data_IF_427655427074
#
_entry.id   IF_427655427074
#
_cell.length_a   1.000
_cell.length_b   1.000
_cell.length_c   1.000
_cell.angle_alpha   90.00
_cell.angle_beta   90.00
_cell.angle_gamma   90.00
#
_symmetry.space_group_name_H-M   'P 1'
#
loop_
_entity.id
_entity.type
_entity.pdbx_description
1 polymer ?
#
# COMPACT_ATOMS: atom_id res chain seq x y z
N UNK A 1 69.75 -5.68 -60.11
CA UNK A 1 68.59 -5.26 -60.03
C UNK A 1 67.90 -7.04 -59.73
N UNK A 2 67.74 -6.58 -58.00
CA UNK A 2 66.79 -8.10 -56.96
C UNK A 2 65.54 -7.65 -56.59
N UNK A 3 65.14 -8.53 -57.24
CA UNK A 3 63.41 -8.61 -57.15
C UNK A 3 63.11 -9.32 -56.42
N UNK A 4 62.95 -9.26 -54.80
CA UNK A 4 62.66 -10.22 -54.10
C UNK A 4 61.19 -10.45 -53.68
N UNK A 5 60.91 -11.43 -53.54
CA UNK A 5 59.47 -11.99 -53.01
C UNK A 5 58.90 -11.95 -51.80
N UNK A 6 57.76 -11.25 -51.64
CA UNK A 6 57.00 -10.98 -50.50
C UNK A 6 55.91 -12.21 -50.64
N UNK A 7 56.26 -12.51 -48.96
CA UNK A 7 55.04 -13.92 -48.78
C UNK A 7 54.64 -12.62 -47.77
N UNK A 8 52.85 -13.24 -48.32
CA UNK A 8 52.01 -12.39 -47.45
C UNK A 8 51.19 -13.47 -46.21
N UNK A 9 51.87 -12.97 -45.05
CA UNK A 9 51.21 -13.93 -43.45
C UNK A 9 49.76 -13.18 -43.21
N UNK A 10 48.88 -14.29 -43.56
CA UNK A 10 47.57 -14.24 -42.85
C UNK A 10 47.84 -14.24 -41.29
N UNK A 11 47.47 -12.74 -40.93
CA UNK A 11 47.35 -12.41 -38.99
C UNK A 11 45.68 -13.19 -38.61
N UNK A 12 45.57 -14.05 -37.91
CA UNK A 12 44.07 -14.52 -37.43
C UNK A 12 44.52 -13.71 -36.20
N UNK A 13 43.02 -12.93 -36.10
CA UNK A 13 42.52 -11.82 -34.49
C UNK A 13 43.04 -13.07 -33.13
N UNK A 14 43.55 -12.86 -32.25
CA UNK A 14 43.10 -13.26 -30.92
C UNK A 14 41.90 -13.09 -30.37
N UNK A 15 40.62 -13.28 -30.02
CA UNK A 15 39.54 -12.91 -29.42
C UNK A 15 40.15 -12.80 -28.08
N UNK A 16 40.83 -12.44 -27.41
CA UNK A 16 41.15 -12.14 -25.67
C UNK A 16 39.74 -11.72 -25.19
N UNK A 17 39.30 -13.17 -24.32
CA UNK A 17 38.05 -13.42 -23.40
C UNK A 17 39.05 -12.45 -22.22
N UNK A 18 38.22 -11.20 -21.91
CA UNK A 18 37.82 -10.48 -20.66
C UNK A 18 37.98 -11.47 -19.24
N UNK A 19 38.96 -11.62 -18.61
CA UNK A 19 38.52 -12.01 -17.66
C UNK A 19 37.86 -11.11 -16.65
N UNK A 20 36.31 -11.38 -16.03
CA UNK A 20 36.23 -10.93 -14.90
C UNK A 20 36.36 -10.98 -13.50
N UNK A 21 37.65 -10.40 -13.23
CA UNK A 21 37.73 -10.06 -11.90
C UNK A 21 36.92 -10.51 -11.32
N UNK A 22 36.90 -11.41 -10.02
CA UNK A 22 35.35 -11.67 -9.07
C UNK A 22 35.52 -10.25 -8.26
N UNK A 23 34.74 -9.71 -8.35
CA UNK A 23 34.38 -8.37 -7.28
C UNK A 23 34.99 -8.66 -5.57
N UNK A 24 35.45 -8.16 -4.75
CA UNK A 24 35.67 -8.55 -3.02
C UNK A 24 34.04 -8.41 -2.49
N UNK A 25 34.32 -9.76 -1.73
CA UNK A 25 32.77 -9.66 -1.19
C UNK A 25 32.19 -8.30 -0.42
N UNK A 26 31.13 -7.54 -0.82
CA UNK A 26 30.77 -6.46 -0.15
C UNK A 26 30.25 -6.73 1.09
N UNK A 27 31.10 -6.28 2.18
CA UNK A 27 30.30 -6.77 3.82
C UNK A 27 29.18 -5.94 3.96
N UNK A 28 28.18 -7.02 3.99
CA UNK A 28 26.86 -6.96 4.70
C UNK A 28 27.31 -5.75 5.93
N UNK A 29 26.71 -4.76 5.77
CA UNK A 29 26.27 -3.48 7.13
C UNK A 29 25.71 -4.72 7.95
N UNK A 30 26.35 -4.11 9.39
CA UNK A 30 25.65 -4.86 10.47
C UNK A 30 24.06 -5.04 10.41
N UNK A 31 23.60 -6.04 10.89
CA UNK A 31 22.01 -6.05 10.52
C UNK A 31 21.52 -4.54 11.36
N UNK A 32 21.17 -4.04 11.27
CA UNK A 32 20.27 -2.92 11.43
C UNK A 32 19.34 -3.84 12.84
N UNK A 33 19.07 -3.13 14.03
CA UNK A 33 18.32 -3.81 15.18
C UNK A 33 17.17 -4.01 14.22
N UNK A 34 16.66 -5.07 14.23
CA UNK A 34 14.86 -4.98 14.06
C UNK A 34 13.94 -4.13 14.82
N UNK A 35 12.95 -3.19 14.34
CA UNK A 35 12.38 -2.38 14.91
C UNK A 35 11.87 -3.23 15.62
N UNK A 36 11.68 -2.66 17.16
CA UNK A 36 11.12 -3.04 18.80
C UNK A 36 9.63 -3.42 18.18
N UNK A 37 9.40 -5.05 18.19
CA UNK A 37 7.81 -4.68 18.27
C UNK A 37 6.85 -4.71 19.53
N UNK A 38 6.13 -4.17 18.95
CA UNK A 38 4.93 -3.33 20.17
C UNK A 38 5.31 -4.84 21.15
N UNK A 39 5.17 -3.78 22.53
CA UNK A 39 4.75 -4.67 23.90
C UNK A 39 3.52 -4.84 24.59
N UNK A 40 3.21 -5.44 24.83
CA UNK A 40 1.45 -5.53 25.45
C UNK A 40 1.73 -4.35 27.09
N UNK A 41 0.67 -3.69 26.45
CA UNK A 41 0.46 -2.59 27.76
C UNK A 41 -0.65 -2.78 28.29
N UNK A 42 -0.82 -1.87 29.88
CA UNK A 42 -2.35 -2.36 30.11
C UNK A 42 -3.57 -0.91 29.34
N UNK A 43 -4.35 -1.45 28.33
CA UNK A 43 -4.99 -1.12 27.27
C UNK A 43 -5.62 0.74 28.24
N UNK A 44 -5.75 1.47 27.42
CA UNK A 44 -6.71 2.67 27.39
C UNK A 44 -8.09 1.70 27.23
N UNK A 45 -9.15 3.01 27.65
CA UNK A 45 -11.13 2.50 27.32
C UNK A 45 -10.66 2.14 25.61
N UNK A 46 -11.07 1.07 25.96
CA UNK A 46 -11.33 0.23 24.13
C UNK A 46 -12.60 0.65 23.37
N UNK A 47 -12.78 1.32 22.56
CA UNK A 47 -14.31 1.30 21.69
C UNK A 47 -14.14 -0.05 20.98
N UNK A 48 -15.53 -0.39 20.98
CA UNK A 48 -15.64 -1.98 20.27
C UNK A 48 -15.05 -1.80 18.73
N UNK A 49 -15.59 -0.39 17.98
CA UNK A 49 -15.21 -0.31 16.62
C UNK A 49 -13.98 -0.03 16.83
N UNK A 50 -13.18 0.16 17.41
CA UNK A 50 -11.57 0.36 17.32
C UNK A 50 -10.76 -1.06 17.34
N UNK A 51 -11.36 -2.21 18.56
CA UNK A 51 -11.23 -3.00 18.59
C UNK A 51 -11.63 -3.92 16.81
N UNK A 52 -12.86 -4.01 16.46
CA UNK A 52 -12.99 -4.67 15.16
C UNK A 52 -12.32 -4.19 14.11
N UNK A 53 -12.18 -2.84 13.90
CA UNK A 53 -11.14 -2.50 13.00
C UNK A 53 -9.89 -2.94 12.94
N UNK A 54 -9.19 -3.11 13.98
CA UNK A 54 -7.76 -4.36 14.21
C UNK A 54 -8.05 -5.10 13.93
N UNK A 55 -8.88 -5.92 14.30
CA UNK A 55 -9.09 -7.48 14.20
C UNK A 55 -9.11 -7.71 12.57
N UNK A 56 -10.22 -6.79 12.15
CA UNK A 56 -10.63 -7.11 10.49
C UNK A 56 -9.30 -6.35 9.78
N UNK A 57 -8.27 -5.69 10.15
CA UNK A 57 -7.46 -5.88 9.38
C UNK A 57 -6.46 -6.63 9.14
N UNK A 58 -6.09 -7.56 10.28
CA UNK A 58 -5.61 -8.52 11.09
C UNK A 58 -6.24 -10.12 10.39
N UNK A 59 -7.16 -9.78 10.00
CA UNK A 59 -8.51 -11.01 9.72
C UNK A 59 -8.26 -10.71 7.72
N UNK A 60 -7.29 -10.00 7.67
CA UNK A 60 -7.52 -9.47 6.11
C UNK A 60 -8.59 -8.72 5.42
N UNK A 61 -9.82 -8.32 5.94
CA UNK A 61 -10.65 -7.73 5.64
C UNK A 61 -10.53 -6.26 6.56
N UNK A 62 -10.07 -5.62 6.00
CA UNK A 62 -9.32 -4.59 5.89
C UNK A 62 -10.55 -2.93 6.37
N UNK A 63 -10.61 -1.95 7.02
CA UNK A 63 -11.81 -1.04 7.01
C UNK A 63 -11.18 -0.33 6.30
N UNK A 64 -10.09 -0.20 6.31
CA UNK A 64 -8.91 1.02 5.51
C UNK A 64 -8.06 1.68 6.50
N UNK A 65 -8.00 2.91 6.46
CA UNK A 65 -7.55 3.81 7.42
C UNK A 65 -8.37 3.56 8.99
N UNK A 66 -7.59 3.36 10.12
CA UNK A 66 -8.39 2.62 11.49
C UNK A 66 -8.21 4.30 11.83
N UNK A 67 -9.64 4.47 12.36
CA UNK A 67 -10.01 5.17 12.76
C UNK A 67 -11.20 5.37 14.37
N UNK A 68 -11.21 4.16 14.65
CA UNK A 68 -12.24 3.71 15.80
C UNK A 68 -13.51 4.21 15.66
N UNK A 69 -14.03 4.64 14.49
CA UNK A 69 -15.13 5.10 14.45
C UNK A 69 -16.43 3.93 13.24
N UNK A 70 -17.73 3.56 13.64
CA UNK A 70 -17.87 2.94 12.80
C UNK A 70 -18.84 3.63 11.46
N UNK A 71 -17.92 3.23 10.15
CA UNK A 71 -18.26 4.28 8.87
C UNK A 71 -18.65 2.73 7.77
N UNK A 72 -18.94 3.36 6.70
CA UNK A 72 -19.15 2.80 5.66
C UNK A 72 -18.39 1.25 5.50
N UNK A 73 -16.94 1.85 5.56
CA UNK A 73 -15.77 0.58 4.99
C UNK A 73 -15.81 -0.35 6.17
N UNK A 74 -16.00 0.13 7.42
CA UNK A 74 -16.04 -0.91 8.46
C UNK A 74 -17.16 -1.83 8.35
N UNK A 75 -18.82 -1.16 8.05
CA UNK A 75 -19.42 -1.88 7.64
C UNK A 75 -19.44 -2.99 6.46
N UNK A 76 -18.51 -2.38 5.27
CA UNK A 76 -18.44 -3.13 4.26
C UNK A 76 -17.08 -4.58 4.44
N UNK A 77 -16.41 -4.23 5.42
CA UNK A 77 -15.77 -5.11 5.73
C UNK A 77 -15.91 -6.12 7.04
N UNK A 78 -16.80 -5.91 7.65
CA UNK A 78 -17.95 -6.91 8.14
C UNK A 78 -18.53 -7.80 7.15
N UNK A 79 -19.21 -7.13 6.51
CA UNK A 79 -20.40 -7.66 5.79
C UNK A 79 -19.33 -8.87 4.78
N UNK A 80 -17.92 -8.35 4.12
CA UNK A 80 -17.30 -9.16 3.68
C UNK A 80 -16.89 -10.49 4.29
N UNK A 81 -16.07 -10.22 5.98
CA UNK A 81 -15.91 -10.85 7.01
C UNK A 81 -16.89 -11.81 7.35
N UNK A 82 -18.20 -11.86 7.68
CA UNK A 82 -19.15 -12.48 7.58
C UNK A 82 -19.48 -13.56 6.95
N UNK A 83 -19.29 -13.22 5.34
CA UNK A 83 -19.67 -13.61 3.98
C UNK A 83 -18.79 -15.00 4.54
N UNK A 84 -17.37 -14.24 3.79
CA UNK A 84 -16.27 -15.20 4.48
C UNK A 84 -16.23 -16.48 5.34
N UNK A 85 -16.75 -16.16 6.06
CA UNK A 85 -17.16 -17.47 8.00
C UNK A 85 -18.28 -17.71 7.54
N UNK A 86 -19.30 -17.93 6.84
CA UNK A 86 -20.54 -18.66 6.55
C UNK A 86 -21.88 -18.19 7.30
N UNK A 87 -21.24 -16.95 7.86
CA UNK A 87 -22.18 -16.22 9.38
C UNK A 87 -23.05 -15.38 8.10
N UNK A 88 -24.26 -14.86 8.96
CA UNK A 88 -25.51 -13.76 8.27
C UNK A 88 -24.65 -12.59 7.91
N UNK A 89 -24.75 -12.08 7.04
CA UNK A 89 -23.53 -11.23 6.51
C UNK A 89 -25.11 -9.74 6.98
N UNK A 90 -24.69 -9.49 8.16
CA UNK A 90 -25.60 -7.66 8.81
C UNK A 90 -24.84 -6.89 8.78
N UNK A 91 -23.49 -6.83 8.92
CA UNK A 91 -22.72 -5.63 8.52
C UNK A 91 -22.85 -5.24 9.40
N UNK A 92 -23.16 -5.88 10.71
CA UNK A 92 -23.34 -5.53 12.08
C UNK A 92 -22.04 -6.21 13.15
N UNK A 93 -21.40 -5.65 13.94
CA UNK A 93 -20.22 -6.32 15.40
C UNK A 93 -21.54 -6.83 15.98
N UNK A 94 -22.14 -8.24 15.95
CA UNK A 94 -22.96 -8.85 16.45
C UNK A 94 -22.01 -9.87 17.07
N UNK A 95 -22.54 -10.51 18.77
CA UNK A 95 -21.56 -11.02 19.21
C UNK A 95 -20.70 -12.53 18.98
N UNK A 96 -22.02 -12.99 17.52
CA UNK A 96 -21.50 -14.22 16.83
C UNK A 96 -20.01 -13.63 15.61
N UNK A 97 -19.88 -12.47 15.31
CA UNK A 97 -18.72 -12.00 14.62
C UNK A 97 -17.97 -11.59 15.38
N UNK A 98 -18.20 -11.05 16.58
CA UNK A 98 -17.41 -11.03 17.60
C UNK A 98 -16.20 -12.00 17.79
N UNK A 99 -16.85 -12.87 18.37
CA UNK A 99 -16.31 -14.42 18.48
C UNK A 99 -15.77 -14.78 16.99
N UNK A 100 -16.52 -14.57 16.10
CA UNK A 100 -15.36 -15.08 15.28
C UNK A 100 -14.20 -14.55 14.60
N UNK A 101 -14.15 -12.95 15.16
CA UNK A 101 -13.00 -12.12 15.00
C UNK A 101 -11.88 -12.48 15.64
N UNK A 102 -12.06 -12.99 17.12
CA UNK A 102 -11.31 -12.99 18.31
C UNK A 102 -10.00 -13.91 17.69
N UNK A 103 -8.73 -13.39 17.91
CA UNK A 103 -7.70 -13.79 17.87
C UNK A 103 -6.82 -13.74 18.65
N UNK A 104 -7.13 -13.55 19.77
CA UNK A 104 -6.69 -13.90 21.58
C UNK A 104 -5.03 -12.95 21.42
N UNK A 105 -4.91 -12.12 20.44
CA UNK A 105 -3.94 -11.44 20.73
C UNK A 105 -4.17 -9.80 21.15
N UNK A 106 -3.39 -9.17 21.60
CA UNK A 106 -3.55 -7.78 22.33
C UNK A 106 -3.76 -6.89 21.12
N UNK A 107 -5.06 -5.96 20.69
CA UNK A 107 -5.33 -5.29 19.73
C UNK A 107 -4.72 -4.09 19.59
N UNK A 108 -3.92 -3.65 21.34
CA UNK A 108 -3.31 -2.35 21.07
C UNK A 108 -1.95 -3.17 21.65
N UNK A 109 -0.77 -2.26 21.18
CA UNK A 109 0.90 -2.51 22.00
C UNK A 109 1.49 -1.44 22.40
N UNK A 110 2.07 -1.26 22.75
CA UNK A 110 3.14 -0.12 23.07
C UNK A 110 4.57 0.03 22.31
N UNK A 111 4.65 0.91 21.49
CA UNK A 111 5.90 1.33 20.63
C UNK A 111 6.59 2.32 21.41
N UNK A 112 7.72 1.77 20.95
CA UNK A 112 9.28 2.96 21.99
C UNK A 112 9.43 3.64 20.69
N UNK A 113 8.98 4.66 20.45
CA UNK A 113 9.78 6.14 19.22
C UNK A 113 10.82 5.24 19.02
N UNK A 114 11.57 5.11 18.11
CA UNK A 114 13.27 5.35 17.87
C UNK A 114 13.51 6.53 17.28
N UNK A 115 15.01 6.12 17.24
CA UNK A 115 16.09 7.52 16.77
C UNK A 115 15.58 7.59 14.86
N UNK A 116 15.01 6.59 14.34
CA UNK A 116 14.66 6.96 12.96
C UNK A 116 13.55 7.68 12.56
N UNK A 117 12.74 7.38 13.49
CA UNK A 117 11.62 7.75 13.29
C UNK A 117 11.26 9.16 13.64
N UNK A 118 12.39 9.71 14.44
CA UNK A 118 12.35 11.51 15.02
C UNK A 118 13.04 12.11 13.46
N UNK A 119 14.41 11.03 13.44
CA UNK A 119 14.68 11.92 12.41
C UNK A 119 14.21 12.03 10.79
N UNK A 120 13.13 11.27 10.87
CA UNK A 120 12.47 11.47 9.30
C UNK A 120 13.29 11.16 8.21
N UNK A 121 13.24 11.66 6.87
CA UNK A 121 12.83 13.25 6.58
C UNK A 121 11.45 13.68 6.51
N UNK A 122 11.20 14.31 7.44
CA UNK A 122 9.93 15.05 7.11
C UNK A 122 9.83 16.53 6.58
N UNK A 123 8.72 16.66 5.25
CA UNK A 123 8.94 17.17 4.65
C UNK A 123 7.63 17.90 4.57
N UNK A 124 6.80 19.10 4.36
CA UNK A 124 5.76 19.49 3.85
C UNK A 124 5.41 18.54 2.19
N UNK A 125 4.46 18.65 2.09
CA UNK A 125 4.17 17.63 0.82
C UNK A 125 3.16 18.92 -0.20
N UNK A 126 3.90 19.97 -1.18
CA UNK A 126 3.36 20.62 -1.73
C UNK A 126 2.03 20.05 -2.18
N UNK A 127 0.78 21.27 -2.56
CA UNK A 127 -0.24 21.03 -3.49
C UNK A 127 -0.33 20.57 -4.90
N UNK A 128 0.76 21.39 -5.43
CA UNK A 128 1.14 21.53 -6.53
C UNK A 128 1.64 20.35 -7.33
N UNK A 129 1.74 20.01 -8.24
CA UNK A 129 2.22 19.07 -9.21
C UNK A 129 3.76 19.14 -9.84
N UNK A 130 3.44 20.59 -9.97
CA UNK A 130 4.61 21.20 -10.50
C UNK A 130 5.96 21.27 -9.26
N UNK A 131 5.45 21.79 -8.37
CA UNK A 131 6.11 21.80 -7.11
C UNK A 131 6.40 20.27 -6.38
N UNK A 132 5.74 19.63 -5.96
CA UNK A 132 5.69 18.30 -5.96
C UNK A 132 7.02 17.55 -6.86
N UNK A 133 7.04 17.91 -8.13
CA UNK A 133 8.12 17.35 -8.71
C UNK A 133 9.31 17.67 -8.90
N UNK A 134 9.45 19.29 -7.97
CA UNK A 134 10.79 19.64 -7.73
C UNK A 134 11.52 18.56 -6.31
N UNK A 135 11.08 17.93 -5.71
CA UNK A 135 11.66 17.09 -4.30
C UNK A 135 11.73 15.92 -5.04
N UNK A 136 13.04 15.43 -4.26
CA UNK A 136 13.63 14.52 -4.74
C UNK A 136 13.06 12.67 -4.66
N UNK A 137 12.12 13.41 -3.44
CA UNK A 137 11.15 12.42 -2.84
C UNK A 137 10.04 12.59 -2.44
N UNK A 138 8.39 11.71 -2.33
CA UNK A 138 7.66 12.71 -1.21
C UNK A 138 7.02 11.43 -0.82
N UNK A 139 7.96 11.80 0.39
CA UNK A 139 8.19 11.19 2.16
C UNK A 139 6.46 11.84 3.08
N UNK A 140 6.69 11.40 4.28
CA UNK A 140 5.98 11.93 5.05
C UNK A 140 6.23 12.99 5.19
N UNK A 141 5.04 14.09 5.53
CA UNK A 141 4.98 15.42 6.14
C UNK A 141 5.16 15.62 7.96
N UNK A 142 5.47 14.14 8.29
CA UNK A 142 4.98 14.52 9.65
C UNK A 142 5.82 13.03 10.19
N UNK A 143 5.85 13.05 11.43
CA UNK A 143 6.02 11.82 12.45
C UNK A 143 4.58 10.90 12.53
N UNK A 144 3.40 11.73 12.84
CA UNK A 144 2.33 11.46 13.05
C UNK A 144 1.81 10.36 11.32
N UNK A 145 2.21 11.21 10.53
CA UNK A 145 1.70 10.12 9.52
C UNK A 145 2.18 8.60 8.87
N UNK A 146 3.80 8.98 9.17
CA UNK A 146 4.97 7.82 9.15
C UNK A 146 4.52 6.78 10.17
N UNK A 147 3.74 7.01 11.30
CA UNK A 147 3.53 6.26 12.62
C UNK A 147 2.14 5.64 11.76
N UNK A 148 1.74 6.75 11.24
CA UNK A 148 0.21 6.33 10.97
C UNK A 148 -0.39 5.31 9.77
N UNK A 149 0.93 5.66 8.80
CA UNK A 149 0.84 4.58 7.89
C UNK A 149 1.73 3.10 8.43
N UNK A 150 2.35 3.08 9.08
CA UNK A 150 2.48 2.24 9.78
C UNK A 150 1.69 1.27 10.18
N UNK A 151 0.83 1.52 11.16
CA UNK A 151 -0.38 1.10 12.29
C UNK A 151 -1.64 1.52 12.08
N UNK A 152 -1.60 1.34 10.31
CA UNK A 152 -2.73 1.69 9.52
C UNK A 152 -4.22 2.23 10.61
N UNK A 153 -3.55 3.79 11.02
CA UNK A 153 -3.67 4.04 12.02
C UNK A 153 -4.34 5.70 11.30
N UNK A 154 -5.31 6.52 11.85
CA UNK A 154 -5.31 7.82 11.68
C UNK A 154 -3.71 8.71 12.36
N UNK A 155 -3.39 9.75 12.30
CA UNK A 155 -2.90 10.31 12.84
C UNK A 155 -3.57 11.30 13.94
N UNK A 156 -5.11 11.37 13.65
CA UNK A 156 -6.02 11.62 15.44
C UNK A 156 -5.92 10.55 15.78
N UNK A 157 -6.43 9.41 15.92
CA UNK A 157 -6.07 8.33 16.43
C UNK A 157 -4.97 8.08 17.46
N UNK A 158 -4.26 7.94 16.81
CA UNK A 158 -2.68 7.66 17.03
C UNK A 158 -2.05 8.72 18.54
N UNK A 159 -2.99 10.60 17.98
CA UNK A 159 -2.77 11.36 19.17
C UNK A 159 -4.02 11.02 20.48
N UNK A 160 -5.19 10.13 20.22
CA UNK A 160 -6.12 10.38 20.96
C UNK A 160 -5.81 9.62 21.76
N UNK A 161 -5.39 8.07 21.26
CA UNK A 161 -4.55 6.68 21.78
C UNK A 161 -3.34 7.20 23.11
N UNK A 162 -3.01 8.37 22.99
CA UNK A 162 -1.90 8.94 23.30
C UNK A 162 -1.89 10.22 24.25
N UNK A 163 -2.98 10.76 24.72
CA UNK A 163 -2.92 12.00 25.34
C UNK A 163 -1.60 12.67 26.12
N UNK A 164 -1.33 13.80 25.80
CA UNK A 164 -0.37 14.31 26.56
C UNK A 164 1.14 14.03 26.10
N UNK A 165 1.66 12.47 25.18
CA UNK A 165 2.88 12.21 24.43
C UNK A 165 3.40 13.13 23.31
N UNK A 166 4.71 13.11 23.21
CA UNK A 166 5.54 13.69 22.25
C UNK A 166 5.73 12.33 21.44
N UNK A 167 5.35 12.55 20.46
CA UNK A 167 5.91 11.72 19.35
C UNK A 167 7.35 12.59 18.91
N UNK A 168 7.90 13.64 19.46
CA UNK A 168 9.36 13.71 18.71
C UNK A 168 10.45 13.47 19.22
N UNK A 169 9.78 12.84 20.70
CA UNK A 169 11.10 12.19 21.74
C UNK A 169 11.22 10.89 21.07
N UNK A 170 12.61 10.69 21.22
CA UNK A 170 13.77 9.32 20.81
C UNK A 170 13.41 8.23 22.49
N UNK A 171 12.84 7.18 22.70
CA UNK A 171 11.84 6.76 23.70
C UNK A 171 11.02 6.56 24.32
N UNK A 172 9.97 7.72 23.73
CA UNK A 172 8.40 8.27 24.31
C UNK A 172 7.73 6.59 23.71
N UNK A 173 7.48 6.07 24.71
CA UNK A 173 6.14 5.21 24.60
C UNK A 173 4.69 5.19 24.27
N UNK A 174 4.11 5.51 23.25
CA UNK A 174 3.33 5.40 22.99
C UNK A 174 2.32 4.22 22.57
N UNK A 175 1.09 4.17 22.58
CA UNK A 175 -0.31 3.07 22.81
C UNK A 175 -0.57 3.13 20.95
N UNK A 176 -0.48 2.18 20.14
CA UNK A 176 -0.63 1.94 18.74
C UNK A 176 -0.98 0.55 18.52
N UNK A 177 -2.22 0.46 17.25
CA UNK A 177 -2.94 -0.28 16.82
C UNK A 177 -1.74 -1.45 16.65
N UNK A 178 -2.43 -2.76 17.20
CA UNK A 178 -1.21 -3.67 16.56
C UNK A 178 -1.55 -4.74 15.42
N UNK A 179 -1.47 -4.15 14.19
CA UNK A 179 -2.23 -4.56 12.97
C UNK A 179 -0.98 -5.81 12.51
N UNK A 180 0.49 -5.74 13.13
CA UNK A 180 1.34 -6.72 12.36
C UNK A 180 1.22 -7.73 12.45
N UNK A 181 0.18 -8.75 13.41
CA UNK A 181 0.31 -9.87 14.25
C UNK A 181 -0.61 -10.68 12.96
N UNK A 182 -0.86 -9.82 11.69
CA UNK A 182 -1.65 -10.88 10.80
C UNK A 182 -0.97 -11.63 10.22
N UNK A 183 -1.57 -12.74 10.17
CA UNK A 183 -0.77 -14.03 9.02
C UNK A 183 -0.77 -13.57 7.91
N UNK A 184 0.02 -14.86 7.02
CA UNK A 184 0.26 -14.33 5.45
C UNK A 184 -1.30 -14.43 5.05
N UNK A 185 -1.57 -13.84 4.10
CA UNK A 185 -2.92 -14.10 3.19
C UNK A 185 -3.33 -14.97 2.10
N UNK A 186 -4.45 -15.62 2.29
CA UNK A 186 -4.03 -17.25 1.56
C UNK A 186 -4.00 -17.03 0.49
N UNK A 187 -3.88 -18.47 -0.46
CA UNK A 187 -3.30 -18.14 -2.22
C UNK A 187 -4.54 -17.40 -2.60
N UNK A 188 -4.66 -16.94 -3.34
CA UNK A 188 -5.84 -16.24 -4.14
C UNK A 188 -5.66 -16.15 -5.86
N UNK A 189 -6.78 -16.52 -6.63
CA UNK A 189 -7.06 -17.02 -7.89
C UNK A 189 -6.70 -15.81 -9.26
N UNK A 190 -7.97 -14.53 -8.66
CA UNK A 190 -7.74 -13.38 -8.78
C UNK A 190 -8.42 -12.38 -7.64
N UNK A 191 -8.11 -11.64 -8.67
CA UNK A 191 -9.18 -9.90 -7.96
C UNK A 191 -10.57 -10.00 -8.28
N UNK A 192 -11.41 -9.23 -7.51
CA UNK A 192 -12.30 -8.64 -7.57
C UNK A 192 -12.28 -7.75 -7.22
N UNK A 193 -12.76 -6.43 -8.10
CA UNK A 193 -13.60 -5.02 -7.52
C UNK A 193 -15.05 -4.92 -7.88
N UNK A 194 -15.62 -4.65 -6.88
CA UNK A 194 -17.02 -4.39 -6.81
C UNK A 194 -17.11 -2.76 -6.71
N UNK A 195 -17.74 -2.35 -7.82
CA UNK A 195 -18.25 -0.94 -7.86
C UNK A 195 -19.06 -0.44 -6.36
N UNK A 196 -20.35 -1.24 -6.72
CA UNK A 196 -21.34 -1.49 -5.49
C UNK A 196 -20.97 -0.89 -4.21
N UNK A 197 -20.05 -2.27 -4.18
CA UNK A 197 -19.29 -2.61 -2.57
C UNK A 197 -18.12 -1.75 -2.68
N UNK A 198 -17.93 -1.43 -3.28
CA UNK A 198 -16.74 -0.22 -3.01
C UNK A 198 -15.03 -0.91 -2.29
N UNK A 199 -15.22 -2.56 -2.79
CA UNK A 199 -14.07 -2.89 -2.57
C UNK A 199 -13.26 -3.73 -3.63
N UNK A 200 -11.96 -3.95 -2.93
CA UNK A 200 -11.20 -4.67 -3.53
C UNK A 200 -11.26 -6.35 -2.96
N UNK A 201 -11.30 -7.57 -3.85
CA UNK A 201 -11.37 -8.47 -3.04
C UNK A 201 -10.11 -9.58 -3.74
N UNK A 202 -9.48 -10.22 -3.00
CA UNK A 202 -8.65 -11.54 -3.32
C UNK A 202 -10.01 -12.82 -2.91
N UNK A 203 -9.86 -13.40 -4.44
CA UNK A 203 -10.96 -15.15 -4.29
C UNK A 203 -9.77 -15.91 -4.50
N UNK A 204 -10.06 -17.21 -3.83
CA UNK A 204 -9.28 -18.02 -4.11
C UNK A 204 -10.27 -19.35 -5.46
N UNK A 205 -9.64 -20.17 -5.72
CA UNK A 205 -10.01 -21.18 -6.56
C UNK A 205 -11.55 -21.25 -6.67
N UNK A 206 -11.98 -21.85 -5.60
CA UNK A 206 -13.19 -22.43 -4.78
C UNK A 206 -14.26 -20.82 -5.31
N UNK A 207 -13.76 -19.58 -5.10
CA UNK A 207 -14.45 -18.27 -5.18
C UNK A 207 -14.97 -17.95 -3.32
N UNK A 208 -14.02 -18.13 -2.62
CA UNK A 208 -14.05 -17.75 -1.39
C UNK A 208 -13.20 -16.54 -1.20
N UNK A 209 -13.37 -15.31 -0.77
CA UNK A 209 -13.20 -14.36 -0.39
C UNK A 209 -12.34 -14.63 0.45
N UNK A 210 -11.03 -14.22 0.21
CA UNK A 210 -9.69 -14.41 1.33
C UNK A 210 -9.25 -13.40 1.69
N UNK A 211 -9.40 -12.26 1.26
CA UNK A 211 -9.01 -11.10 1.93
C UNK A 211 -9.76 -10.10 0.96
N UNK A 212 -10.38 -8.96 1.63
CA UNK A 212 -11.01 -7.81 1.06
C UNK A 212 -10.57 -6.52 2.02
N UNK A 213 -10.51 -5.03 0.92
CA UNK A 213 -10.28 -4.06 1.02
C UNK A 213 -11.49 -3.10 0.60
N UNK A 214 -11.60 -1.53 1.73
CA UNK A 214 -12.26 -0.71 0.84
C UNK A 214 -11.06 0.06 -0.74
N UNK A 215 -12.11 0.26 -1.32
CA UNK A 215 -11.70 0.88 -2.89
C UNK A 215 -12.06 2.28 -3.04
N UNK A 216 -11.68 3.07 -3.41
CA UNK A 216 -12.12 4.01 -4.29
C UNK A 216 -12.10 4.09 -5.89
N UNK A 217 -13.30 3.61 -6.82
CA UNK A 217 -12.86 3.21 -8.05
C UNK A 217 -13.36 4.78 -9.00
N UNK A 218 -13.90 4.73 -9.99
CA UNK A 218 -14.23 5.67 -11.48
C UNK A 218 -15.54 6.26 -10.50
N UNK A 219 -15.40 7.68 -11.49
CA UNK A 219 -16.69 8.73 -11.10
C UNK A 219 -17.63 8.13 -12.20
N UNK A 220 -18.54 9.51 -12.04
CA UNK A 220 -19.48 9.50 -13.58
C UNK A 220 -18.65 9.91 -14.82
N UNK A 221 -17.69 10.43 -15.09
CA UNK A 221 -17.19 11.13 -15.90
C UNK A 221 -16.33 10.30 -16.47
N UNK A 222 -15.25 9.47 -15.51
CA UNK A 222 -14.28 8.42 -15.49
C UNK A 222 -15.10 6.83 -14.55
N UNK A 223 -15.95 6.07 -15.71
CA UNK A 223 -16.44 4.86 -14.67
C UNK A 223 -15.39 3.76 -14.31
N UNK A 224 -15.62 3.05 -13.50
CA UNK A 224 -14.94 1.78 -13.50
C UNK A 224 -15.05 1.08 -14.87
N UNK A 225 -14.36 0.40 -15.39
CA UNK A 225 -14.57 -0.05 -16.90
C UNK A 225 -14.37 -1.19 -16.63
N UNK A 226 -15.44 -2.11 -16.51
CA UNK A 226 -16.24 -2.99 -16.10
C UNK A 226 -16.05 -4.12 -16.99
N UNK A 227 -15.53 -5.27 -16.80
CA UNK A 227 -15.17 -6.69 -17.43
C UNK A 227 -14.17 -6.84 -16.80
N UNK A 228 -13.31 -8.29 -17.99
CA UNK A 228 -12.46 -9.22 -17.33
C UNK A 228 -11.05 -8.40 -17.75
N UNK A 229 -10.05 -8.48 -16.85
CA UNK A 229 -8.32 -7.90 -16.80
C UNK A 229 -7.71 -8.59 -16.40
N UNK A 230 -6.22 -8.33 -16.41
CA UNK A 230 -5.32 -8.56 -16.27
C UNK A 230 -4.08 -7.70 -15.84
N UNK A 231 -3.54 -8.13 -14.61
CA UNK A 231 -2.48 -7.35 -14.06
C UNK A 231 -1.14 -7.68 -15.17
N UNK A 232 -0.56 -6.53 -15.68
CA UNK A 232 0.53 -6.60 -16.68
C UNK A 232 1.46 -6.28 -16.23
N UNK A 233 1.69 -5.86 -14.91
CA UNK A 233 3.04 -5.46 -13.91
C UNK A 233 2.83 -5.09 -12.44
N UNK A 234 3.84 -5.28 -11.41
CA UNK A 234 3.97 -4.22 -10.41
C UNK A 234 4.84 -3.49 -10.11
N UNK A 235 4.87 -2.10 -10.41
CA UNK A 235 5.85 -1.13 -10.13
C UNK A 235 5.92 -1.15 -8.50
N UNK A 236 6.81 -0.71 -7.70
CA UNK A 236 7.17 -0.36 -6.51
C UNK A 236 7.64 0.42 -6.51
N UNK A 237 7.25 1.28 -5.24
CA UNK A 237 7.60 2.95 -5.61
C UNK A 237 8.06 3.57 -6.76
N UNK A 238 7.02 3.74 -7.51
CA UNK A 238 7.14 4.28 -8.59
C UNK A 238 7.18 5.59 -9.43
N UNK A 239 7.58 5.95 -9.80
CA UNK A 239 7.96 7.59 -10.58
C UNK A 239 6.01 7.62 -11.35
N UNK A 240 5.30 8.68 -10.70
CA UNK A 240 4.54 9.30 -11.26
C UNK A 240 4.79 10.43 -12.11
N UNK A 241 4.25 9.70 -13.39
CA UNK A 241 3.89 10.93 -14.84
C UNK A 241 2.79 11.27 -15.08
N UNK A 242 2.44 13.01 -14.48
CA UNK A 242 1.37 13.53 -14.17
C UNK A 242 1.18 13.95 -15.92
N UNK A 243 0.08 14.36 -16.14
CA UNK A 243 -0.46 14.40 -17.94
C UNK A 243 -1.61 15.21 -17.27
N UNK A 244 -1.61 16.32 -17.33
CA UNK A 244 -3.13 16.98 -17.07
C UNK A 244 -3.85 17.29 -18.19
N UNK A 245 -3.52 16.68 -19.56
CA UNK A 245 -4.34 16.28 -20.75
C UNK A 245 -5.36 15.28 -20.57
N UNK A 246 -5.16 14.46 -19.25
CA UNK A 246 -5.68 12.77 -18.85
C UNK A 246 -6.85 13.15 -18.10
N UNK A 247 -6.73 14.60 -17.08
CA UNK A 247 -7.59 14.80 -16.14
C UNK A 247 -8.59 15.91 -16.86
N UNK A 248 -9.99 15.70 -16.90
CA UNK A 248 -11.10 17.03 -17.34
C UNK A 248 -11.09 18.02 -16.51
N UNK A 249 -10.47 17.64 -15.04
CA UNK A 249 -11.16 18.57 -14.03
C UNK A 249 -9.30 19.95 -13.43
N UNK A 250 -8.14 19.23 -15.18
CA UNK A 250 -6.90 20.02 -14.52
C UNK A 250 -7.19 21.26 -14.61
N UNK A 251 -6.95 22.03 -13.62
CA UNK A 251 -6.74 23.46 -13.39
C UNK A 251 -6.01 24.07 -14.97
N UNK A 252 -6.23 24.99 -15.33
CA UNK A 252 -5.49 26.02 -16.33
C UNK A 252 -4.31 26.74 -16.46
N UNK A 253 -3.57 26.11 -17.05
CA UNK A 253 -2.15 26.22 -17.00
C UNK A 253 -0.69 25.16 -16.28
N UNK A 254 -1.79 24.41 -15.86
CA UNK A 254 -1.03 23.15 -15.64
C UNK A 254 0.30 22.25 -16.79
N UNK A 255 1.02 22.02 -16.47
CA UNK A 255 1.89 21.69 -17.12
C UNK A 255 1.93 19.27 -16.80
N UNK A 256 2.65 18.93 -17.85
CA UNK A 256 3.35 17.80 -17.57
C UNK A 256 4.40 17.54 -15.99
N UNK A 257 4.52 16.68 -15.30
CA UNK A 257 5.46 17.01 -14.40
C UNK A 257 5.85 15.41 -14.10
N UNK A 258 6.95 15.36 -13.61
CA UNK A 258 7.25 14.04 -13.18
C UNK A 258 7.42 14.25 -11.46
N UNK A 259 6.76 13.09 -10.93
CA UNK A 259 6.51 13.06 -9.81
C UNK A 259 7.49 11.86 -8.57
N UNK A 260 8.72 12.27 -7.68
CA UNK A 260 9.58 11.26 -8.12
C UNK A 260 8.77 9.96 -6.46
N UNK A 261 9.37 8.59 -5.99
CA UNK A 261 8.96 7.77 -5.62
C UNK A 261 8.79 8.13 -3.81
N UNK A 262 7.43 7.81 -3.03
CA UNK A 262 7.29 8.05 -2.19
C UNK A 262 6.01 7.95 -1.60
N UNK A 263 5.22 7.38 -0.12
CA UNK A 263 4.31 7.39 0.40
C UNK A 263 2.99 8.58 -0.07
N UNK A 264 3.74 10.00 -0.13
CA UNK A 264 2.98 10.78 -0.79
C UNK A 264 2.50 11.23 -2.15
N UNK A 265 3.72 10.36 -2.50
CA UNK A 265 3.21 10.52 -4.09
C UNK A 265 1.16 9.47 -5.16
N UNK A 266 0.79 10.74 -5.53
CA UNK A 266 -0.11 10.19 -5.65
C UNK A 266 -1.25 8.77 -6.64
N UNK A 267 0.01 8.43 -6.71
CA UNK A 267 -0.11 6.89 -7.01
C UNK A 267 0.45 6.05 -6.00
N UNK A 268 0.46 6.43 -4.70
CA UNK A 268 0.98 5.45 -3.72
C UNK A 268 2.70 4.84 -3.79
N UNK A 269 3.18 4.09 -3.05
CA UNK A 269 3.83 3.10 -3.51
C UNK A 269 3.90 1.53 -3.83
N UNK A 270 3.11 1.82 -4.45
CA UNK A 270 2.65 0.45 -5.29
C UNK A 270 1.76 1.20 -6.61
N UNK A 271 2.19 0.73 -7.76
CA UNK A 271 1.06 1.21 -9.34
C UNK A 271 1.12 -1.09 -9.49
N UNK A 272 0.09 -1.27 -9.45
CA UNK A 272 -0.24 -2.53 -10.51
C UNK A 272 -1.05 -2.43 -11.74
N UNK A 273 -0.33 -2.13 -12.91
CA UNK A 273 -0.66 -2.00 -14.11
C UNK A 273 -2.27 -2.82 -14.64
N UNK A 274 -3.11 -2.46 -15.38
CA UNK A 274 -3.94 -3.44 -15.72
C UNK A 274 -3.81 -3.56 -17.43
N UNK A 275 -4.02 -4.68 -17.44
CA UNK A 275 -4.49 -4.89 -19.60
C UNK A 275 -5.00 -3.79 -19.98
N UNK A 276 -6.06 -3.08 -19.12
CA UNK A 276 -6.63 -1.85 -19.53
C UNK A 276 -5.53 -0.34 -19.95
N UNK A 277 -5.58 0.14 -21.32
CA UNK A 277 -4.55 1.24 -21.32
C UNK A 277 -5.17 2.10 -19.97
N UNK A 278 -3.84 2.95 -19.74
CA UNK A 278 -4.03 4.05 -18.62
C UNK A 278 -4.96 3.87 -17.17
N UNK A 279 -5.61 2.06 -17.12
CA UNK A 279 -6.13 1.93 -15.76
C UNK A 279 -4.59 1.07 -15.09
N UNK A 280 -4.80 1.14 -13.42
CA UNK A 280 -3.98 1.01 -12.43
C UNK A 280 -4.47 0.63 -11.13
N UNK A 281 -4.55 0.01 -10.70
CA UNK A 281 -5.01 -0.53 -8.92
C UNK A 281 -3.29 -0.08 -8.15
N UNK A 282 -3.81 1.47 -7.40
CA UNK A 282 -2.72 1.39 -6.59
C UNK A 282 -2.78 2.21 -5.31
N UNK A 283 -1.50 2.52 -4.65
CA UNK A 283 -1.72 3.32 -3.37
C UNK A 283 -2.29 4.45 -3.36
N UNK A 284 -2.73 5.10 -2.41
CA UNK A 284 -3.03 6.64 -2.09
C UNK A 284 -2.01 7.32 -0.86
N UNK A 285 -1.70 8.31 -0.83
CA UNK A 285 -1.46 9.51 -0.23
C UNK A 285 -2.81 9.48 0.88
N UNK A 286 -3.78 9.70 0.77
CA UNK A 286 -4.91 10.30 1.47
C UNK A 286 -5.65 8.58 1.87
N UNK A 287 -5.68 8.26 2.45
CA UNK A 287 -6.00 6.88 2.87
C UNK A 287 -7.70 7.08 4.19
N UNK A 288 -7.41 8.16 4.12
CA UNK A 288 -9.04 8.73 4.99
C UNK A 288 -9.84 8.58 3.92
N UNK A 289 -9.48 9.31 2.88
CA UNK A 289 -10.61 9.26 1.73
C UNK A 289 -11.29 8.14 0.85
N UNK A 290 -10.66 6.69 1.15
CA UNK A 290 -10.64 5.56 0.56
C UNK A 290 -12.45 5.10 0.45
N UNK A 291 -13.18 4.87 -0.36
CA UNK A 291 -14.43 4.52 -0.13
C UNK A 291 -15.62 5.78 -0.14
N UNK A 292 -14.56 6.97 -0.20
CA UNK A 292 -15.64 8.44 0.17
C UNK A 292 -15.45 8.65 -1.48
N UNK A 293 -14.79 8.92 -1.34
CA UNK A 293 -14.18 9.91 -3.07
C UNK A 293 -14.21 8.78 -4.58
N UNK A 294 -14.50 9.70 -5.23
CA UNK A 294 -14.38 9.17 -7.22
C UNK A 294 -12.87 9.44 -7.51
N UNK A 295 -12.54 9.06 -8.02
CA UNK A 295 -11.56 9.03 -8.78
C UNK A 295 -11.50 9.18 -10.47
N UNK A 296 -10.41 9.20 -11.22
CA UNK A 296 -10.63 9.38 -12.90
C UNK A 296 -10.13 8.27 -13.33
N UNK A 297 -11.10 7.05 -12.30
CA UNK A 297 -11.14 5.82 -13.67
C UNK A 297 -10.07 4.69 -12.85
N UNK A 298 -8.92 4.97 -12.17
CA UNK A 298 -7.99 4.31 -11.35
C UNK A 298 -8.94 3.73 -9.80
N UNK A 299 -7.92 1.99 -9.25
CA UNK A 299 -9.03 1.81 -8.00
C UNK A 299 -7.68 2.55 -7.40
N UNK A 300 -8.15 2.88 -6.03
CA UNK A 300 -7.19 3.20 -5.22
C UNK A 300 -7.72 2.78 -4.01
N UNK A 301 -6.27 2.02 -3.23
CA UNK A 301 -6.82 1.78 -1.89
C UNK A 301 -5.85 2.50 -0.81
N UNK A 302 -5.88 2.46 0.30
CA UNK A 302 -4.31 2.52 1.20
C UNK A 302 -3.18 1.92 0.60
N UNK A 303 -2.16 2.56 1.30
CA UNK A 303 -0.53 2.26 0.78
C UNK A 303 -0.55 1.01 1.33
N UNK A 304 -0.48 0.82 2.74
CA UNK A 304 -0.75 -1.02 2.94
C UNK A 304 -1.43 -1.71 2.94
N UNK A 305 -2.40 -1.31 2.26
CA UNK A 305 -3.62 -2.60 1.17
C UNK A 305 -3.10 -2.76 -0.16
N UNK A 306 -2.54 -1.56 -0.87
CA UNK A 306 -2.00 -1.57 -2.06
C UNK A 306 -0.64 -2.51 -1.99
N UNK A 307 0.55 -2.29 -1.20
CA UNK A 307 1.13 -3.34 -1.15
C UNK A 307 0.73 -4.70 -0.64
N UNK A 308 -0.31 -5.29 -0.18
CA UNK A 308 -0.56 -6.32 0.43
C UNK A 308 -1.01 -7.29 -0.70
N UNK A 309 -1.51 -6.55 -1.46
CA UNK A 309 -2.27 -6.91 -2.85
C UNK A 309 -1.42 -7.51 -3.70
N UNK A 310 -0.07 -6.47 -4.21
CA UNK A 310 1.09 -6.62 -4.31
C UNK A 310 2.39 -7.92 -4.35
N UNK A 311 1.82 -8.10 -3.06
CA UNK A 311 2.91 -9.47 -2.68
C UNK A 311 1.98 -10.40 -3.20
N UNK A 312 0.62 -10.20 -3.53
CA UNK A 312 -0.15 -11.58 -4.07
C UNK A 312 -0.68 -11.83 -5.55
N UNK A 313 -0.28 -10.62 -6.34
CA UNK A 313 -0.23 -10.81 -7.79
C UNK A 313 1.15 -10.64 -8.91
N UNK A 314 0.94 -10.91 -9.88
CA UNK A 314 2.35 -10.88 -10.86
C UNK A 314 1.65 -11.25 -12.06
N UNK A 315 2.06 -10.58 -13.40
CA UNK A 315 2.01 -10.56 -14.66
C UNK A 315 0.79 -11.96 -15.04
N UNK A 316 -0.15 -11.02 -15.80
CA UNK A 316 -1.04 -12.89 -16.06
C UNK A 316 -2.33 -12.66 -14.73
N UNK A 317 -2.07 -12.45 -14.11
CA UNK A 317 -3.41 -12.39 -12.43
C UNK A 317 -4.34 -11.76 -13.11
N UNK A 318 -5.39 -12.40 -12.91
CA UNK A 318 -7.14 -12.17 -13.49
C UNK A 318 -7.65 -10.92 -12.75
N UNK A 319 -8.00 -10.05 -13.04
CA UNK A 319 -8.69 -9.05 -12.50
C UNK A 319 -10.14 -8.96 -12.88
N UNK A 320 -11.30 -8.87 -11.90
CA UNK A 320 -12.45 -8.76 -12.73
C UNK A 320 -12.98 -7.13 -12.20
N UNK A 321 -13.69 -6.59 -13.02
CA UNK A 321 -14.15 -5.39 -12.80
C UNK A 321 -15.50 -5.91 -12.57
N UNK A 322 -16.28 -5.71 -11.61
CA UNK A 322 -18.07 -5.24 -11.52
C UNK A 322 -18.94 -4.33 -10.93
N UNK A 323 -20.12 -4.55 -11.42
CA UNK A 323 -21.26 -3.67 -10.80
C UNK A 323 -21.39 -4.01 -9.75
#
# INVERSE_FOLDING_TARGET
>A
MNKTLLTLLLATPLVQAAQVQPQPPVQAAPPQAAPSQPQVAATPAESPELRAQILLDRAHFSAGQIDGQYGSNMKHALLGFQKSRGLAATGKLDPQTLAALEDRQPVLATYTITDADVQGPYRPVPESMADKAKLPALGFASIDEALGERFHASPKLLRELNPGKDFNRVGEQIIVPNVHAAGPIPPAARIVVDESDRTLSLVDTAGKVVAQFPASTGSEHDPLPIGEWKINGVGRNPDYRYNPKLFWDAKPGEGKAMIKPGPNNPVGVVWMDLSKEHYGIHGTPEPGMIGKTESHGCIRLTNWDAAKVADMVGPGFPVILQD
#
